data_IF_077435759901
#
_entry.id   IF_077435759901
#
_cell.length_a   1.000
_cell.length_b   1.000
_cell.length_c   1.000
_cell.angle_alpha   90.00
_cell.angle_beta   90.00
_cell.angle_gamma   90.00
#
_symmetry.space_group_name_H-M   'P 1'
#
loop_
_entity.id
_entity.type
_entity.pdbx_description
1 polymer ?
#
# COMPACT_ATOMS: atom_id res chain seq x y z
N UNK A 1 11.24 -10.05 -2.79
CA UNK A 1 9.96 -9.81 -2.73
C UNK A 1 9.64 -8.07 -2.06
N UNK A 2 9.98 -7.19 -2.52
CA UNK A 2 9.76 -5.48 -2.31
C UNK A 2 8.30 -5.38 -2.45
N UNK A 3 7.68 -5.79 -3.52
CA UNK A 3 6.30 -5.42 -3.54
C UNK A 3 5.33 -5.71 -2.10
N UNK A 4 5.34 -6.83 -1.70
CA UNK A 4 4.30 -7.00 -0.17
C UNK A 4 4.98 -6.57 0.70
N UNK A 5 6.00 -6.60 0.88
CA UNK A 5 6.95 -5.72 2.02
C UNK A 5 6.81 -6.86 3.50
N UNK A 6 6.42 -8.21 2.56
CA UNK A 6 6.00 -9.31 4.08
C UNK A 6 4.75 -8.98 4.57
N UNK A 7 3.76 -8.58 4.19
CA UNK A 7 2.07 -8.09 4.65
C UNK A 7 1.95 -9.84 4.45
N UNK A 8 1.48 -10.19 5.80
CA UNK A 8 1.08 -11.28 5.92
C UNK A 8 0.05 -12.43 4.96
N UNK A 9 -1.35 -10.86 4.84
CA UNK A 9 -2.59 -11.52 4.04
C UNK A 9 -2.06 -10.76 2.56
N UNK A 10 -1.40 -10.52 1.92
CA UNK A 10 -1.00 -9.99 0.43
C UNK A 10 -0.33 -11.22 0.20
N UNK A 11 1.01 -11.86 0.65
CA UNK A 11 1.76 -13.00 0.87
C UNK A 11 0.83 -14.57 0.67
N UNK A 12 -0.14 -14.38 1.58
CA UNK A 12 -0.85 -15.66 1.57
C UNK A 12 -1.64 -15.53 0.29
N UNK A 13 -2.15 -14.16 -0.02
CA UNK A 13 -2.95 -13.83 -1.16
C UNK A 13 -2.62 -14.21 -2.68
N UNK A 14 -1.52 -13.65 -2.71
CA UNK A 14 -0.52 -14.03 -4.07
C UNK A 14 -0.22 -15.50 -4.04
N UNK A 15 0.51 -16.36 -3.20
CA UNK A 15 0.91 -17.46 -3.42
C UNK A 15 -0.03 -18.53 -3.30
N UNK A 16 -1.80 -18.15 -3.06
CA UNK A 16 -2.87 -18.66 -3.32
C UNK A 16 -3.21 -18.31 -4.58
N UNK A 17 -3.18 -17.44 -5.06
CA UNK A 17 -3.70 -17.09 -6.47
C UNK A 17 -2.54 -17.73 -7.52
N UNK A 18 -1.59 -17.15 -7.25
CA UNK A 18 0.09 -18.27 -8.17
C UNK A 18 -0.17 -19.71 -8.10
N UNK A 19 -1.10 -20.70 -7.40
CA UNK A 19 -1.47 -21.69 -7.27
C UNK A 19 -2.80 -22.11 -7.81
N UNK A 20 -3.45 -21.40 -7.32
CA UNK A 20 -5.36 -21.62 -8.03
C UNK A 20 -5.43 -20.89 -9.15
N UNK A 21 -4.98 -20.26 -9.88
CA UNK A 21 -4.96 -19.13 -11.33
C UNK A 21 -3.78 -19.89 -12.06
N UNK A 22 -2.86 -20.46 -11.73
CA UNK A 22 -1.49 -20.65 -12.15
C UNK A 22 -0.79 -19.38 -12.70
N UNK A 23 -0.82 -18.74 -12.55
CA UNK A 23 -0.31 -16.95 -12.38
C UNK A 23 1.28 -17.12 -11.92
N UNK A 24 1.97 -16.61 -12.70
CA UNK A 24 3.38 -16.48 -12.62
C UNK A 24 3.64 -15.43 -11.99
N UNK A 25 4.92 -15.03 -11.19
CA UNK A 25 5.22 -14.48 -10.02
C UNK A 25 5.64 -13.31 -10.98
N UNK A 26 5.99 -12.76 -11.98
CA UNK A 26 6.46 -11.77 -12.94
C UNK A 26 5.35 -11.16 -13.26
N UNK A 27 3.85 -11.93 -13.91
CA UNK A 27 2.62 -11.63 -14.30
C UNK A 27 1.69 -10.91 -12.51
N UNK A 28 2.05 -11.58 -11.30
CA UNK A 28 1.44 -11.05 -10.44
C UNK A 28 1.77 -9.72 -10.03
N UNK A 29 3.18 -9.77 -10.13
CA UNK A 29 4.19 -8.45 -9.78
C UNK A 29 3.95 -7.24 -11.05
N UNK A 30 3.06 -7.81 -12.38
CA UNK A 30 2.83 -6.43 -13.22
C UNK A 30 1.08 -6.08 -13.46
N UNK A 31 0.07 -7.39 -12.78
CA UNK A 31 -0.90 -6.81 -12.92
C UNK A 31 -1.72 -6.18 -11.25
N UNK A 32 -0.52 -6.90 -10.51
CA UNK A 32 -0.91 -6.12 -8.58
C UNK A 32 -1.47 -4.98 -8.27
N UNK A 33 -0.70 -4.02 -8.72
CA UNK A 33 -1.62 -2.57 -8.73
C UNK A 33 -2.93 -2.27 -9.64
N UNK A 34 -3.51 -2.72 -10.19
CA UNK A 34 -4.48 -3.16 -10.90
C UNK A 34 -6.01 -2.68 -10.44
N UNK A 35 -7.15 -2.13 -11.04
CA UNK A 35 -8.38 -2.02 -10.33
C UNK A 35 -8.79 -3.13 -10.41
N UNK A 36 -8.92 -4.52 -11.80
CA UNK A 36 -9.14 -6.13 -11.82
C UNK A 36 -7.77 -6.84 -11.33
N UNK A 37 -6.93 -6.47 -10.55
CA UNK A 37 -5.67 -7.10 -10.20
C UNK A 37 -5.68 -8.07 -8.94
N UNK A 38 -5.09 -9.19 -8.74
CA UNK A 38 -5.52 -9.97 -7.66
C UNK A 38 -5.09 -9.45 -6.41
N UNK A 39 -5.26 -8.45 -6.06
CA UNK A 39 -5.08 -7.63 -4.81
C UNK A 39 -6.07 -6.76 -4.94
N UNK A 40 -6.94 -6.25 -5.84
CA UNK A 40 -7.88 -5.35 -6.23
C UNK A 40 -8.48 -5.50 -5.21
N UNK A 41 -9.44 -6.42 -4.51
CA UNK A 41 -10.54 -6.22 -3.46
C UNK A 41 -9.46 -5.37 -1.96
N UNK A 42 -8.60 -5.87 -1.83
CA UNK A 42 -7.95 -5.40 -0.85
C UNK A 42 -7.88 -3.89 -0.88
N UNK A 43 -7.31 -3.00 -1.80
CA UNK A 43 -6.69 -2.06 -2.43
C UNK A 43 -8.19 -0.98 -2.38
N UNK A 44 -8.59 -1.30 -2.83
CA UNK A 44 -10.48 -0.80 -3.02
C UNK A 44 -10.56 -0.50 -1.99
N UNK A 45 -11.35 -1.33 -0.76
CA UNK A 45 -11.41 -0.98 0.33
C UNK A 45 -10.83 -0.77 0.79
N UNK A 46 -9.08 -0.69 1.10
CA UNK A 46 -8.69 0.10 1.59
C UNK A 46 -8.71 2.13 1.47
N UNK A 47 -9.07 2.35 0.01
CA UNK A 47 -8.45 3.10 -0.79
C UNK A 47 -10.23 4.02 0.16
N UNK A 48 -11.26 3.33 0.21
CA UNK A 48 -12.40 3.75 1.17
C UNK A 48 -12.08 3.78 2.55
N UNK A 49 -11.79 3.38 3.10
CA UNK A 49 -11.17 3.52 4.43
C UNK A 49 -10.50 4.88 4.63
N UNK A 50 -9.55 5.59 3.86
CA UNK A 50 -8.92 6.66 3.57
C UNK A 50 -9.09 7.67 3.27
N UNK A 51 -10.40 7.42 2.14
CA UNK A 51 -11.56 8.44 1.72
C UNK A 51 -12.06 9.15 2.79
N UNK A 52 -12.53 8.81 3.58
CA UNK A 52 -12.84 9.37 5.17
C UNK A 52 -11.68 10.75 6.16
N UNK A 53 -10.96 10.89 5.32
CA UNK A 53 -10.24 10.92 6.60
C UNK A 53 -8.78 11.92 5.19
N UNK A 54 -9.21 13.55 4.92
CA UNK A 54 -8.44 14.34 4.01
C UNK A 54 -6.92 14.30 4.47
N UNK A 55 -6.68 14.40 6.13
CA UNK A 55 -5.12 14.71 6.44
C UNK A 55 -4.31 13.27 6.02
N UNK A 56 -5.03 12.18 6.09
CA UNK A 56 -4.28 11.00 6.07
C UNK A 56 -4.02 11.07 4.69
N UNK A 57 -5.06 11.57 3.30
CA UNK A 57 -4.71 11.39 1.81
C UNK A 57 -3.68 12.69 1.78
N UNK A 58 -4.19 13.47 2.53
CA UNK A 58 -2.58 14.74 2.07
C UNK A 58 -1.54 13.74 2.80
N UNK A 59 -1.34 13.35 4.22
CA UNK A 59 0.22 12.99 4.55
C UNK A 59 0.66 11.89 3.55
N UNK A 60 -0.16 11.22 2.66
CA UNK A 60 0.12 10.40 2.01
C UNK A 60 0.64 10.61 0.58
N UNK A 61 -0.20 11.84 0.22
CA UNK A 61 0.05 12.60 -1.40
C UNK A 61 1.63 13.15 -1.28
N UNK A 62 2.24 13.78 0.05
CA UNK A 62 3.40 14.43 0.56
C UNK A 62 4.17 13.05 0.47
N UNK A 63 3.91 12.20 1.43
CA UNK A 63 4.90 11.11 0.71
C UNK A 63 5.28 10.23 -0.16
N UNK A 64 4.12 10.55 -1.04
CA UNK A 64 4.27 10.19 -2.80
C UNK A 64 5.51 11.13 -3.32
N UNK A 65 4.74 12.23 -3.13
CA UNK A 65 6.05 13.29 -3.51
C UNK A 65 7.52 12.95 -2.49
N UNK A 66 8.06 12.13 -2.12
CA UNK A 66 8.82 12.19 -1.04
C UNK A 66 9.23 13.20 -0.11
N UNK A 67 7.90 13.71 0.77
CA UNK A 67 7.90 14.87 1.34
C UNK A 67 8.02 13.64 2.86
N UNK A 68 8.31 13.60 4.00
CA UNK A 68 8.41 13.30 4.87
C UNK A 68 7.25 13.93 5.71
N UNK A 69 6.32 13.05 6.71
CA UNK A 69 5.35 13.16 7.35
C UNK A 69 4.96 14.15 8.13
N UNK A 70 4.49 15.42 8.07
CA UNK A 70 5.04 16.59 8.98
C UNK A 70 3.91 16.43 10.54
N UNK A 71 2.86 15.44 10.37
CA UNK A 71 1.87 15.12 11.43
C UNK A 71 2.47 14.09 12.15
N UNK A 72 3.43 13.85 13.02
CA UNK A 72 3.30 12.54 13.72
C UNK A 72 2.69 11.91 14.34
N UNK A 73 1.73 12.47 14.71
CA UNK A 73 0.64 11.70 15.36
C UNK A 73 -0.52 10.69 14.14
N UNK A 74 -0.53 11.52 13.27
CA UNK A 74 -1.05 10.71 12.17
C UNK A 74 -0.03 9.78 11.63
N UNK A 75 1.10 10.03 10.82
CA UNK A 75 2.24 8.87 10.94
C UNK A 75 2.21 8.02 11.97
N UNK A 76 2.33 7.59 12.88
CA UNK A 76 1.96 6.59 14.46
C UNK A 76 0.74 6.06 13.53
N UNK A 77 -0.60 6.87 13.72
CA UNK A 77 -1.74 5.98 13.13
C UNK A 77 -1.02 5.37 12.03
N UNK A 78 -1.00 5.70 10.80
CA UNK A 78 -1.37 5.17 9.76
C UNK A 78 0.06 4.16 9.54
N UNK A 79 0.85 3.86 10.66
CA UNK A 79 2.18 3.43 11.03
C UNK A 79 1.61 1.70 11.71
N UNK A 80 0.78 2.05 12.96
CA UNK A 80 -0.11 1.14 13.59
C UNK A 80 -1.17 0.72 12.66
N UNK A 81 -1.52 0.86 11.99
CA UNK A 81 -2.54 0.46 10.50
C UNK A 81 -2.04 -0.06 9.55
N UNK A 82 -0.70 -0.51 9.79
CA UNK A 82 -0.10 -0.90 8.54
C UNK A 82 0.09 -0.30 7.04
N UNK A 83 0.03 0.67 7.23
CA UNK A 83 0.39 1.11 6.08
C UNK A 83 1.90 2.10 5.63
N UNK A 84 2.15 2.55 6.92
CA UNK A 84 3.87 2.93 7.16
C UNK A 84 4.18 2.30 7.50
N UNK A 85 5.64 2.54 7.09
CA UNK A 85 7.03 1.88 8.41
C UNK A 85 7.78 2.77 8.35
N UNK A 86 8.96 3.01 8.94
CA UNK A 86 9.46 3.42 9.57
C UNK A 86 9.82 3.95 11.35
N UNK A 87 10.68 4.33 11.33
CA UNK A 87 10.73 4.41 13.60
C UNK A 87 10.55 5.97 13.70
N UNK A 88 10.62 7.32 12.89
CA UNK A 88 10.27 8.08 12.95
C UNK A 88 9.66 8.97 11.63
N UNK A 89 8.97 9.93 11.65
CA UNK A 89 8.09 10.81 10.21
C UNK A 89 9.43 10.82 9.41
N UNK A 90 10.58 11.15 9.61
CA UNK A 90 11.63 12.04 8.72
C UNK A 90 12.31 10.38 7.95
N UNK A 91 12.26 8.92 8.80
CA UNK A 91 12.24 7.63 7.87
C UNK A 91 11.03 7.16 7.48
N UNK A 92 9.87 7.84 7.12
CA UNK A 92 8.70 7.19 7.08
C UNK A 92 8.34 6.77 5.62
N UNK A 93 8.13 5.26 5.75
CA UNK A 93 7.50 4.80 3.81
C UNK A 93 6.87 4.25 3.89
N UNK A 94 6.36 3.94 2.46
CA UNK A 94 5.01 2.82 2.71
C UNK A 94 5.68 1.49 2.99
N UNK A 95 4.50 0.72 3.76
CA UNK A 95 4.94 -0.52 4.59
C UNK A 95 5.53 -1.31 2.88
N UNK A 96 4.90 -1.01 1.99
CA UNK A 96 5.08 -2.11 0.95
C UNK A 96 4.74 -1.35 -0.68
N UNK A 97 5.81 -1.95 -1.61
CA UNK A 97 5.36 -0.92 -2.85
C UNK A 97 4.35 -0.93 -3.28
N UNK A 98 3.63 -1.90 -3.17
CA UNK A 98 1.85 -1.80 -3.89
C UNK A 98 1.05 -0.93 -3.37
N UNK A 99 1.25 -0.72 -2.10
CA UNK A 99 0.62 0.38 -1.58
C UNK A 99 0.73 1.73 -2.41
N UNK A 100 2.28 1.72 -2.18
CA UNK A 100 2.59 3.02 -2.85
C UNK A 100 2.05 3.13 -4.56
N UNK A 101 2.29 2.00 -4.95
CA UNK A 101 2.27 2.02 -6.57
C UNK A 101 0.69 2.38 -6.83
N UNK A 102 -0.63 1.60 -6.46
CA UNK A 102 -2.07 1.81 -6.32
C UNK A 102 -2.30 3.06 -5.82
N UNK A 103 -1.60 3.68 -4.63
CA UNK A 103 -2.21 5.14 -4.16
C UNK A 103 -1.82 5.98 -4.83
N UNK A 104 -0.25 5.85 -5.91
CA UNK A 104 -0.08 7.19 -7.20
C UNK A 104 -1.08 7.14 -8.08
N UNK A 105 -1.91 5.74 -8.22
CA UNK A 105 -2.64 5.70 -9.61
C UNK A 105 -3.99 6.99 -9.27
N UNK A 106 -4.38 7.37 -7.54
CA UNK A 106 -5.70 7.13 -7.31
C UNK A 106 -5.71 8.69 -6.32
N UNK A 107 -4.60 9.06 -6.27
CA UNK A 107 -4.01 10.56 -5.17
C UNK A 107 -3.01 11.62 -6.08
N UNK A 108 -2.72 11.33 -6.96
CA UNK A 108 -2.02 12.34 -8.06
C UNK A 108 -3.11 12.79 -8.44
#
# INVERSE_FOLDING_TARGET
>A
MRLLGGQPYLVRRALHDMVMREIKLDELERTAPNEDGPFADHLKRFLVLLSGNDAALNLLRDLLAGKPPTDGKLFFRLRAAGLLRGETPSNAAFRCDLYARYLRGHLA
#
